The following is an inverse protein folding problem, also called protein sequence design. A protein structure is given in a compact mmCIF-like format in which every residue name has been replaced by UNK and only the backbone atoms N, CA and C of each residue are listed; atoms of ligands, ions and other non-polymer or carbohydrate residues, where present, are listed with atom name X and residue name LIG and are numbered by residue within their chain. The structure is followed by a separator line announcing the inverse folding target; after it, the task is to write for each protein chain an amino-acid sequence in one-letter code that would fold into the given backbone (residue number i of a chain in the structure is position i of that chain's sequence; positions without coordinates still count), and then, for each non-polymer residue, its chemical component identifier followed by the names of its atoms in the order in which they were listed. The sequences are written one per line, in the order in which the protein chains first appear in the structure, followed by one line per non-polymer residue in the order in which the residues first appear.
data_IF_352556505798
#
_entry.id   IF_352556505798
#
_cell.length_a   1.000
_cell.length_b   1.000
_cell.length_c   1.000
_cell.angle_alpha   90.00
_cell.angle_beta   90.00
_cell.angle_gamma   90.00
#
_symmetry.space_group_name_H-M   'P 1'
#
loop_
_entity.id
_entity.type
_entity.pdbx_description
1 polymer ?
#
# COMPACT_ATOMS: atom_id res chain seq x y z
N UNK A 1 0.95 -16.04 31.39
CA UNK A 1 0.98 -16.81 30.15
C UNK A 1 0.98 -15.77 29.01
N UNK A 2 2.65 -15.70 27.66
CA UNK A 2 2.04 -14.76 26.94
C UNK A 2 1.93 -15.68 25.98
N UNK A 3 0.71 -14.77 25.65
CA UNK A 3 -0.11 -15.99 23.90
C UNK A 3 1.02 -15.38 22.96
N UNK A 4 1.10 -17.27 22.59
CA UNK A 4 2.06 -16.88 21.54
C UNK A 4 2.06 -16.04 20.39
N UNK A 5 2.85 -14.89 19.98
CA UNK A 5 2.42 -14.34 18.69
C UNK A 5 1.73 -14.71 17.68
N UNK A 6 1.35 -14.41 16.80
CA UNK A 6 0.61 -14.81 16.17
C UNK A 6 1.69 -14.59 14.80
N UNK A 7 1.27 -15.32 13.97
CA UNK A 7 1.71 -15.59 12.67
C UNK A 7 2.18 -14.29 11.88
N UNK A 8 0.71 -13.83 11.87
CA UNK A 8 0.63 -12.10 11.18
C UNK A 8 2.12 -11.39 11.87
N UNK A 9 2.18 -11.21 13.67
CA UNK A 9 2.95 -10.53 14.12
C UNK A 9 4.41 -10.85 13.47
N UNK A 10 4.34 -12.03 13.56
CA UNK A 10 5.56 -12.62 13.77
C UNK A 10 6.54 -12.36 11.80
N UNK A 11 5.35 -12.52 11.23
CA UNK A 11 5.64 -12.03 9.79
C UNK A 11 6.11 -10.34 9.57
N UNK A 12 5.18 -9.67 9.89
CA UNK A 12 5.67 -8.07 10.65
C UNK A 12 6.74 -7.88 11.08
N UNK A 13 7.00 -8.45 11.98
CA UNK A 13 8.23 -8.26 12.49
C UNK A 13 9.42 -8.68 11.99
N UNK A 14 9.42 -9.98 11.32
CA UNK A 14 10.41 -9.84 10.11
C UNK A 14 10.61 -8.78 9.28
N UNK A 15 10.07 -8.87 8.79
CA UNK A 15 9.51 -7.44 7.76
C UNK A 15 10.17 -6.09 8.64
N UNK A 16 9.62 -5.81 9.43
CA UNK A 16 10.28 -4.44 9.99
C UNK A 16 11.77 -4.49 10.24
N UNK A 17 12.77 -5.78 10.88
CA UNK A 17 13.52 -5.92 11.33
C UNK A 17 14.80 -6.10 10.16
N UNK A 18 14.28 -6.18 8.65
CA UNK A 18 14.92 -5.68 7.34
C UNK A 18 15.61 -4.33 7.68
N UNK A 19 16.94 -4.27 6.85
CA UNK A 19 18.21 -2.83 7.41
C UNK A 19 17.36 -1.96 6.42
N UNK A 20 17.41 -1.08 6.46
CA UNK A 20 17.43 0.30 5.63
C UNK A 20 17.61 0.55 4.19
N UNK A 21 16.89 0.54 2.96
CA UNK A 21 17.07 0.57 1.72
C UNK A 21 16.56 1.96 1.05
N UNK A 22 17.34 2.93 0.56
CA UNK A 22 16.57 4.30 0.09
C UNK A 22 15.71 3.47 -0.94
N UNK A 23 16.39 2.74 -1.87
CA UNK A 23 15.56 2.40 -3.40
C UNK A 23 14.19 2.03 -2.93
N UNK A 24 13.97 1.28 -1.61
CA UNK A 24 12.84 0.63 -1.50
C UNK A 24 12.00 1.53 -0.94
N UNK A 25 12.63 2.64 0.01
CA UNK A 25 11.80 3.84 0.53
C UNK A 25 10.98 4.54 -0.31
N UNK A 26 12.40 4.69 -1.36
CA UNK A 26 11.49 5.61 -2.48
C UNK A 26 10.32 4.91 -3.49
N UNK A 27 10.83 3.47 -3.77
CA UNK A 27 9.96 2.71 -4.27
C UNK A 27 8.57 2.82 -4.08
N UNK A 28 8.23 2.44 -2.36
CA UNK A 28 7.20 2.21 -1.12
C UNK A 28 6.68 4.01 -1.30
N UNK A 29 7.52 4.81 -1.53
CA UNK A 29 6.87 5.90 -1.26
C UNK A 29 5.93 6.92 -2.70
N UNK A 30 6.86 6.31 -3.77
CA UNK A 30 6.29 6.93 -4.93
C UNK A 30 5.17 5.52 -5.09
N UNK A 31 4.88 4.23 -4.79
CA UNK A 31 3.63 3.43 -4.56
C UNK A 31 2.64 4.18 -3.87
N UNK A 32 2.87 4.63 -3.10
CA UNK A 32 1.77 5.23 -2.03
C UNK A 32 0.99 6.93 -2.50
N UNK A 33 2.02 6.96 -3.08
CA UNK A 33 1.68 8.47 -3.35
C UNK A 33 1.01 8.64 -5.09
N UNK A 34 1.71 7.57 -5.76
CA UNK A 34 1.00 7.62 -6.87
C UNK A 34 -0.65 7.63 -7.10
N UNK A 35 -1.13 8.69 -7.92
CA UNK A 35 -2.54 8.67 -8.58
C UNK A 35 -2.50 7.68 -9.57
N UNK A 36 -2.80 6.74 -9.91
CA UNK A 36 -3.12 6.10 -10.68
C UNK A 36 -4.07 6.58 -12.04
N UNK A 37 -4.23 6.14 -13.44
CA UNK A 37 -4.82 6.63 -14.58
C UNK A 37 -6.62 6.25 -13.95
N UNK A 38 -7.11 6.75 -13.84
CA UNK A 38 -8.91 6.20 -13.41
C UNK A 38 -8.95 4.85 -14.66
N UNK A 39 -9.58 3.80 -14.19
CA UNK A 39 -10.31 2.58 -15.38
C UNK A 39 -11.83 3.01 -16.04
N UNK A 40 -11.68 3.29 -17.33
CA UNK A 40 -13.65 3.87 -17.83
C UNK A 40 -13.88 2.47 -17.78
N UNK A 41 -15.18 2.45 -18.25
CA UNK A 41 -16.09 1.26 -19.11
C UNK A 41 -16.97 2.15 -19.86
N UNK A 42 -16.74 1.61 -21.26
CA UNK A 42 -17.42 2.04 -22.34
C UNK A 42 -18.31 0.89 -22.72
N UNK A 43 -19.81 1.35 -23.01
CA UNK A 43 -20.62 0.15 -23.52
C UNK A 43 -20.73 0.25 -24.82
N UNK A 44 -20.11 -0.80 -25.57
CA UNK A 44 -20.07 -0.80 -27.32
C UNK A 44 -21.11 -1.51 -27.75
N UNK A 45 -21.60 -1.75 -28.94
CA UNK A 45 -22.46 -2.38 -29.68
C UNK A 45 -21.73 -4.34 -29.44
N UNK A 46 -20.31 -4.09 -29.43
CA UNK A 46 -19.72 -5.06 -29.13
C UNK A 46 -19.21 -5.74 -27.87
N UNK A 47 -20.31 -5.13 -26.55
CA UNK A 47 -19.77 -5.08 -25.19
C UNK A 47 -19.13 -3.73 -24.84
N UNK A 48 -18.79 -4.57 -23.53
CA UNK A 48 -17.76 -3.53 -22.83
C UNK A 48 -16.48 -3.19 -22.52
N UNK A 49 -15.90 -2.43 -22.92
CA UNK A 49 -14.22 -1.97 -22.94
C UNK A 49 -14.14 -1.26 -21.88
N UNK A 50 -12.60 -1.54 -21.35
CA UNK A 50 -12.10 -0.93 -20.21
C UNK A 50 -11.01 -0.11 -20.98
N UNK A 51 -10.91 1.16 -20.63
CA UNK A 51 -9.57 2.52 -20.88
C UNK A 51 -9.08 2.84 -19.70
N UNK A 52 -7.78 3.56 -20.13
CA UNK A 52 -7.48 4.66 -18.53
C UNK A 52 -8.11 5.74 -18.98
N UNK A 53 -8.53 6.69 -18.09
CA UNK A 53 -8.66 7.83 -18.55
C UNK A 53 -7.41 9.29 -18.37
N UNK A 54 -7.35 9.89 -19.91
CA UNK A 54 -6.28 10.90 -19.53
C UNK A 54 -5.85 11.71 -18.70
N UNK A 55 -7.09 12.05 -18.18
CA UNK A 55 -7.79 13.21 -17.46
C UNK A 55 -8.19 13.03 -15.57
N UNK A 56 -8.93 11.85 -15.53
CA UNK A 56 -9.17 11.24 -14.41
C UNK A 56 -8.13 10.69 -14.02
N UNK A 57 -8.07 10.33 -12.27
CA UNK A 57 -6.94 9.49 -11.41
C UNK A 57 -7.84 9.29 -10.90
N UNK A 58 -7.25 7.84 -10.19
CA UNK A 58 -7.62 7.35 -8.91
C UNK A 58 -6.81 7.94 -7.55
N UNK A 59 -7.45 7.53 -6.65
CA UNK A 59 -6.89 7.98 -5.41
C UNK A 59 -5.61 7.13 -5.01
N UNK A 60 -5.28 7.83 -4.37
CA UNK A 60 -3.83 7.48 -3.97
C UNK A 60 -3.96 6.64 -2.86
N UNK A 61 -2.68 5.78 -2.28
CA UNK A 61 -3.23 5.22 -0.87
C UNK A 61 -2.99 6.26 0.00
N UNK A 62 -2.44 7.70 0.22
CA UNK A 62 -2.39 8.32 0.83
C UNK A 62 -3.60 9.16 0.82
N UNK A 63 -4.38 9.47 -0.31
CA UNK A 63 -5.75 10.27 -0.40
C UNK A 63 -6.55 9.23 0.69
N UNK A 64 -6.52 7.98 0.39
CA UNK A 64 -7.56 7.29 1.19
C UNK A 64 -6.83 6.86 2.43
N UNK A 65 -5.73 7.34 3.13
CA UNK A 65 -4.81 7.15 4.35
C UNK A 65 -5.03 8.06 5.01
N UNK A 66 -5.51 9.26 5.04
CA UNK A 66 -4.29 10.79 5.15
C UNK A 66 -3.67 11.04 6.79
N UNK A 67 -3.95 9.74 7.40
CA UNK A 67 -3.16 9.57 8.52
C UNK A 67 -1.99 9.00 8.73
N UNK A 68 -1.98 7.89 7.31
CA UNK A 68 -1.00 7.47 7.52
C UNK A 68 0.46 8.32 6.87
N UNK A 69 -0.24 9.09 5.98
CA UNK A 69 0.16 10.09 5.05
C UNK A 69 0.90 11.22 5.94
N UNK A 70 -0.07 11.75 6.56
CA UNK A 70 0.80 12.48 8.00
C UNK A 70 1.41 12.32 8.76
N UNK A 71 1.92 10.71 9.36
CA UNK A 71 2.85 9.97 10.08
C UNK A 71 4.19 9.83 9.02
N UNK A 72 4.05 9.37 7.80
CA UNK A 72 5.19 9.40 6.99
C UNK A 72 5.74 10.69 6.58
N UNK A 73 5.18 11.60 6.75
CA UNK A 73 5.45 13.14 6.61
C UNK A 73 6.84 13.52 7.65
N UNK A 74 5.80 13.21 8.85
CA UNK A 74 6.14 13.84 10.32
C UNK A 74 7.98 13.02 10.35
N UNK A 75 7.49 11.68 9.98
CA UNK A 75 9.14 10.76 9.75
C UNK A 75 9.85 10.80 8.47
N UNK A 76 9.93 11.74 7.83
CA UNK A 76 10.57 11.98 7.05
C UNK A 76 12.15 12.45 6.80
N UNK A 77 12.06 13.36 8.13
CA UNK A 77 13.56 12.93 9.10
C UNK A 77 14.40 11.83 9.46
N UNK A 78 13.68 10.97 9.76
CA UNK A 78 13.52 9.66 9.81
C UNK A 78 13.69 8.20 9.10
N UNK A 79 14.56 8.56 7.92
CA UNK A 79 14.54 7.68 6.50
C UNK A 79 14.02 6.26 7.17
N UNK A 80 14.78 5.80 8.35
CA UNK A 80 14.44 4.20 8.91
C UNK A 80 12.91 3.96 9.03
N UNK A 81 12.48 5.60 10.28
CA UNK A 81 10.73 4.98 10.68
C UNK A 81 10.26 5.21 9.12
N UNK A 82 10.32 5.82 8.08
CA UNK A 82 9.58 6.38 7.16
C UNK A 82 9.21 5.03 6.46
N UNK A 83 10.69 4.22 6.24
CA UNK A 83 10.58 3.08 5.78
C UNK A 83 9.90 2.29 6.49
N UNK A 84 9.85 1.78 7.75
CA UNK A 84 9.15 1.16 8.77
C UNK A 84 7.55 1.27 8.50
N UNK A 85 7.15 2.08 8.69
CA UNK A 85 5.79 2.58 8.43
C UNK A 85 5.24 2.05 7.05
N UNK A 86 5.90 2.72 6.20
CA UNK A 86 5.73 2.30 4.65
C UNK A 86 5.39 0.34 4.61
N UNK A 87 6.31 -0.03 5.11
CA UNK A 87 6.61 -2.25 5.37
C UNK A 87 5.55 -1.98 5.81
N UNK A 88 4.96 -1.51 6.87
CA UNK A 88 3.88 -2.01 7.68
C UNK A 88 2.75 -1.85 7.29
N UNK A 89 2.17 -0.91 6.65
CA UNK A 89 1.19 -0.28 5.80
C UNK A 89 1.13 -1.32 4.82
N UNK A 90 1.81 -1.75 3.83
CA UNK A 90 1.93 -2.39 2.37
C UNK A 90 1.87 -4.04 3.02
N UNK A 91 2.49 -4.47 4.14
CA UNK A 91 2.14 -5.78 4.61
C UNK A 91 0.89 -5.67 4.65
N UNK A 92 0.30 -4.51 5.84
CA UNK A 92 -1.31 -4.93 6.14
C UNK A 92 -2.08 -5.13 5.38
N UNK A 93 -1.79 -4.46 3.98
CA UNK A 93 -2.73 -4.42 2.82
C UNK A 93 -2.76 -5.72 2.03
N UNK A 94 -1.65 -6.15 1.99
CA UNK A 94 -1.54 -7.86 1.37
C UNK A 94 -2.10 -8.59 2.02
N UNK A 95 -1.92 -8.97 3.55
CA UNK A 95 -2.61 -9.91 4.28
C UNK A 95 -4.23 -9.59 4.45
N UNK A 96 -5.09 -7.93 4.29
CA UNK A 96 -6.31 -7.78 4.11
C UNK A 96 -6.47 -8.14 2.89
N UNK A 97 -5.80 -8.40 1.84
CA UNK A 97 -6.85 -8.75 0.40
C UNK A 97 -6.78 -9.90 0.83
N UNK A 98 -5.50 -10.90 1.01
CA UNK A 98 -5.54 -12.05 0.82
C UNK A 98 -6.55 -13.62 1.83
N UNK A 99 -7.01 -12.42 3.03
CA UNK A 99 -7.98 -13.43 3.97
C UNK A 99 -9.30 -12.77 2.95
N UNK A 100 -10.04 -12.41 1.80
CA UNK A 100 -10.97 -12.11 1.51
C UNK A 100 -10.96 -13.50 -0.28
N UNK A 101 -9.66 -13.98 -0.07
CA UNK A 101 -9.10 -15.02 -1.19
C UNK A 101 -9.46 -16.33 -1.06
N UNK A 102 -10.02 -17.02 0.27
CA UNK A 102 -9.69 -18.01 0.75
C UNK A 102 -11.30 -18.74 0.54
N UNK A 103 -12.43 -17.64 0.24
CA UNK A 103 -13.83 -18.05 -0.25
C UNK A 103 -14.20 -18.15 -1.37
N UNK A 104 -13.83 -18.81 -2.61
CA UNK A 104 -14.86 -18.75 -3.54
C UNK A 104 -14.09 -20.43 -3.94
#
# INVERSE_FOLDING_TARGET
MERPDSEFKEKLMRLLRKPFSQGECDTLLDKATTRPPATMKRQTRGGVKYYNSEHERQPSYFDGHPDLAKQVRVESTSKPNQLALLRGFFFWMEQSTNSYGASV
#
